data_IF_560360330494
#
_entry.id   IF_560360330494
#
_cell.length_a   1.000
_cell.length_b   1.000
_cell.length_c   1.000
_cell.angle_alpha   90.00
_cell.angle_beta   90.00
_cell.angle_gamma   90.00
#
_symmetry.space_group_name_H-M   'P 1'
#
loop_
_entity.id
_entity.type
_entity.pdbx_description
1 polymer ?
#
# COMPACT_ATOMS: atom_id res chain seq x y z
N UNK A 1 10.07 19.28 14.99
CA UNK A 1 9.78 18.03 15.58
C UNK A 1 10.24 17.48 13.89
N UNK A 2 10.79 16.58 13.78
CA UNK A 2 10.82 15.81 12.77
C UNK A 2 9.51 15.70 11.74
N UNK A 3 9.24 15.61 11.14
CA UNK A 3 8.17 14.84 10.17
C UNK A 3 8.85 13.53 9.11
N UNK A 4 8.18 12.72 9.61
CA UNK A 4 8.17 11.01 9.07
C UNK A 4 7.70 11.39 7.75
N UNK A 5 8.89 10.75 6.56
CA UNK A 5 7.88 11.09 5.20
C UNK A 5 8.01 9.39 4.99
N UNK A 6 7.21 8.56 4.84
CA UNK A 6 6.73 7.45 4.10
C UNK A 6 6.32 7.38 2.75
N UNK A 7 6.91 6.30 1.98
CA UNK A 7 7.22 6.37 0.55
C UNK A 7 6.84 4.60 0.16
N UNK A 8 5.68 4.64 -0.78
CA UNK A 8 5.88 3.18 -0.80
C UNK A 8 5.85 2.83 -2.79
N UNK A 9 6.58 2.15 -3.20
CA UNK A 9 6.70 1.50 -4.54
C UNK A 9 6.52 0.34 -4.70
N UNK A 10 5.80 0.36 -5.66
CA UNK A 10 5.76 -1.66 -6.04
C UNK A 10 6.23 -1.90 -7.14
N UNK A 11 6.55 -3.13 -7.73
CA UNK A 11 7.18 -3.73 -8.89
C UNK A 11 5.56 -3.38 -9.73
N UNK A 12 6.51 -3.82 -11.22
CA UNK A 12 5.22 -3.70 -12.09
C UNK A 12 4.45 -5.19 -11.89
N UNK A 13 3.13 -5.38 -11.33
CA UNK A 13 2.26 -5.53 -11.25
C UNK A 13 1.14 -5.85 -12.41
N UNK A 14 0.55 -7.41 -12.69
CA UNK A 14 -0.35 -7.42 -13.14
C UNK A 14 -1.73 -7.78 -12.89
N UNK A 15 -2.85 -6.82 -13.06
CA UNK A 15 -4.04 -7.65 -12.67
C UNK A 15 -4.74 -8.13 -13.89
N UNK A 16 -5.72 -9.14 -13.15
CA UNK A 16 -6.39 -9.94 -13.93
C UNK A 16 -6.96 -10.03 -15.01
N UNK A 17 -8.23 -8.47 -15.11
CA UNK A 17 -9.43 -7.74 -16.16
C UNK A 17 -9.14 -6.52 -15.50
N UNK A 18 -9.82 -6.11 -17.24
CA UNK A 18 -10.24 -4.76 -17.28
C UNK A 18 -10.87 -3.99 -15.51
N UNK A 19 -12.07 -4.81 -15.29
CA UNK A 19 -12.46 -4.18 -14.25
C UNK A 19 -12.10 -4.51 -12.80
N UNK A 20 -10.96 -4.98 -12.55
CA UNK A 20 -10.10 -5.00 -11.95
C UNK A 20 -9.00 -3.50 -12.16
N UNK A 21 -8.35 -3.50 -13.17
CA UNK A 21 -8.27 -2.23 -13.45
C UNK A 21 -8.31 -1.01 -12.82
N UNK A 22 -10.01 -0.97 -13.31
CA UNK A 22 -10.43 0.24 -13.24
C UNK A 22 -10.82 0.54 -11.61
N UNK A 23 -11.25 -0.54 -10.96
CA UNK A 23 -11.51 -0.62 -9.58
C UNK A 23 -10.14 0.07 -8.92
N UNK A 24 -9.09 -0.37 -8.96
CA UNK A 24 -8.17 0.09 -8.60
C UNK A 24 -7.50 1.57 -9.03
N UNK A 25 -7.51 2.06 -10.36
CA UNK A 25 -7.50 3.12 -10.56
C UNK A 25 -8.82 4.00 -9.31
N UNK A 26 -9.53 3.85 -9.11
CA UNK A 26 -10.83 4.36 -8.74
C UNK A 26 -10.44 5.05 -7.02
N UNK A 27 -9.61 3.61 -6.30
CA UNK A 27 -9.07 3.43 -5.23
C UNK A 27 -7.77 4.42 -5.21
N UNK A 28 -6.82 4.37 -6.02
CA UNK A 28 -5.53 5.19 -6.12
C UNK A 28 -6.30 6.80 -6.23
N UNK A 29 -6.84 7.66 -7.43
CA UNK A 29 -7.83 8.62 -7.18
C UNK A 29 -8.26 8.67 -5.95
N UNK A 30 -8.97 7.78 -5.51
CA UNK A 30 -9.81 8.64 -3.73
C UNK A 30 -8.66 8.66 -3.10
N UNK A 31 -7.52 8.18 -3.15
CA UNK A 31 -6.08 8.19 -2.26
C UNK A 31 -5.51 9.62 -2.34
N UNK A 32 -6.08 10.48 -3.10
CA UNK A 32 -5.02 11.66 -2.80
C UNK A 32 -6.21 13.13 -2.76
N UNK A 33 -7.13 12.62 -1.60
CA UNK A 33 -8.52 13.42 -0.77
C UNK A 33 -8.19 12.96 0.09
N UNK A 34 -7.47 13.05 1.29
CA UNK A 34 -7.12 13.36 2.89
C UNK A 34 -8.31 12.87 3.27
N UNK A 35 -9.61 13.45 3.19
CA UNK A 35 -10.83 13.21 3.96
C UNK A 35 -11.11 11.62 3.60
N UNK A 36 -10.86 11.11 2.84
CA UNK A 36 -11.04 9.98 2.30
C UNK A 36 -10.52 8.94 3.01
N UNK A 37 -9.06 9.31 3.34
CA UNK A 37 -8.16 8.74 4.54
C UNK A 37 -8.55 8.04 5.77
N UNK A 38 -8.43 6.68 6.28
CA UNK A 38 -8.86 6.68 7.37
C UNK A 38 -7.67 7.41 8.60
N UNK A 39 -6.60 7.56 8.03
CA UNK A 39 -5.57 8.59 9.14
C UNK A 39 -5.85 10.58 8.28
N UNK A 40 -6.55 10.69 8.12
CA UNK A 40 -6.76 11.69 7.27
C UNK A 40 -6.60 12.89 7.98
N UNK A 41 -7.18 13.07 9.38
CA UNK A 41 -6.46 14.00 10.54
C UNK A 41 -4.80 13.73 10.66
N UNK A 42 -4.03 12.53 10.29
CA UNK A 42 -2.63 12.41 10.62
C UNK A 42 -1.78 12.21 9.56
N UNK A 43 -2.98 12.87 7.71
CA UNK A 43 -2.35 12.69 6.94
C UNK A 43 -1.25 13.85 6.47
N UNK A 44 0.27 14.17 5.99
CA UNK A 44 0.42 14.76 5.40
C UNK A 44 0.64 15.05 4.42
N UNK A 45 0.55 15.53 2.98
CA UNK A 45 0.62 15.92 1.80
C UNK A 45 1.11 14.61 1.18
N UNK A 46 -0.05 13.82 1.48
CA UNK A 46 -0.55 11.93 1.14
C UNK A 46 -0.94 12.38 -0.22
N UNK A 47 0.11 11.66 -0.95
CA UNK A 47 -0.19 11.55 -2.87
C UNK A 47 -0.20 10.09 -3.28
N UNK A 48 -0.87 9.44 -4.21
CA UNK A 48 -1.05 8.12 -5.05
C UNK A 48 -1.01 8.49 -6.54
N UNK A 49 -0.27 7.57 -6.95
CA UNK A 49 0.38 7.79 -8.76
C UNK A 49 -0.04 6.12 -9.00
N UNK A 50 -0.19 6.03 -10.28
CA UNK A 50 -0.73 4.67 -10.88
C UNK A 50 0.00 5.20 -12.44
N UNK A 51 1.05 4.30 -12.54
CA UNK A 51 1.45 4.47 -14.06
C UNK A 51 1.29 2.96 -15.26
N UNK A 52 0.77 2.90 -16.45
CA UNK A 52 0.59 1.89 -17.56
C UNK A 52 2.26 1.56 -17.47
N UNK A 53 2.73 0.51 -16.93
CA UNK A 53 3.72 0.12 -17.07
C UNK A 53 4.30 -0.75 -18.41
N UNK A 54 3.64 -1.70 -19.02
CA UNK A 54 4.03 -2.15 -19.84
C UNK A 54 3.15 -1.66 -21.51
N UNK A 55 2.03 -1.03 -21.23
CA UNK A 55 1.17 -0.81 -22.16
C UNK A 55 0.58 -2.00 -22.08
N UNK A 56 -0.16 -2.41 -22.20
CA UNK A 56 -0.77 -3.76 -22.35
C UNK A 56 -2.30 -3.43 -21.53
N UNK A 57 -2.40 -2.39 -20.52
CA UNK A 57 -3.80 -1.99 -20.15
C UNK A 57 -3.95 -2.78 -18.70
N UNK A 58 -2.80 -3.85 -18.36
CA UNK A 58 -2.96 -4.52 -17.41
C UNK A 58 -2.08 -4.62 -16.38
N UNK A 59 -0.92 -4.02 -16.64
CA UNK A 59 0.34 -4.11 -16.08
C UNK A 59 0.64 -2.41 -15.40
N UNK A 60 0.92 -2.40 -14.28
CA UNK A 60 0.82 -1.30 -13.58
C UNK A 60 1.88 -1.52 -12.29
N UNK A 61 2.81 0.18 -12.37
CA UNK A 61 3.72 0.45 -10.88
C UNK A 61 2.35 1.68 -10.52
N UNK A 62 2.60 1.21 -9.05
CA UNK A 62 2.39 2.39 -8.06
C UNK A 62 3.00 2.97 -7.15
N UNK A 63 3.38 4.31 -6.95
CA UNK A 63 3.86 4.61 -6.07
C UNK A 63 3.50 5.77 -4.99
N UNK A 64 3.57 5.83 -3.74
CA UNK A 64 3.13 7.02 -3.12
C UNK A 64 4.05 7.95 -2.25
N UNK A 65 3.83 9.12 -1.74
CA UNK A 65 4.45 9.87 -1.29
C UNK A 65 3.49 10.50 0.07
N UNK A 66 4.34 11.50 0.70
CA UNK A 66 3.71 12.10 2.10
C UNK A 66 3.32 10.93 3.22
N UNK A 67 2.97 11.38 4.36
CA UNK A 67 2.55 10.80 5.29
C UNK A 67 1.32 10.53 5.54
N UNK A 68 0.82 9.16 6.00
CA UNK A 68 -0.64 8.61 6.21
C UNK A 68 0.17 7.50 7.60
N UNK A 69 -0.48 7.85 8.50
CA UNK A 69 -0.36 7.00 9.59
C UNK A 69 -1.34 5.48 8.69
N UNK A 70 -0.53 4.22 8.92
CA UNK A 70 -1.31 3.19 8.73
C UNK A 70 -1.05 2.69 7.34
N UNK A 71 -0.78 4.11 6.29
CA UNK A 71 -0.50 3.44 4.55
C UNK A 71 -1.80 3.74 4.10
N UNK A 72 -1.73 3.50 2.70
CA UNK A 72 -2.90 3.61 1.79
C UNK A 72 -4.50 2.93 2.11
N UNK A 73 -5.03 3.67 2.78
CA UNK A 73 -6.58 3.43 3.50
C UNK A 73 -7.21 4.05 3.70
N UNK A 74 -8.22 3.47 2.47
CA UNK A 74 -9.34 4.62 2.89
C UNK A 74 -10.56 4.14 3.34
N UNK A 75 -11.55 4.75 3.78
CA UNK A 75 -12.55 4.90 4.43
C UNK A 75 -13.45 3.79 3.79
N UNK A 76 -14.39 2.65 4.38
CA UNK A 76 -15.02 1.72 3.43
C UNK A 76 -16.31 2.49 2.90
N UNK A 77 -16.70 3.47 3.29
CA UNK A 77 -17.83 4.45 2.78
C UNK A 77 -17.78 5.12 1.45
N UNK A 78 -16.42 5.05 1.49
CA UNK A 78 -15.78 5.90 0.75
C UNK A 78 -16.10 4.78 -0.57
N UNK A 79 -15.83 4.11 -0.38
CA UNK A 79 -14.94 2.85 -2.03
C UNK A 79 -16.44 2.20 -2.14
N UNK A 80 -17.34 1.78 -0.99
CA UNK A 80 -18.45 1.15 -0.85
C UNK A 80 -19.31 1.71 -0.55
N UNK A 81 -20.39 2.91 -1.42
CA UNK A 81 -21.69 3.84 -0.68
C UNK A 81 -22.47 2.98 -0.46
N UNK A 82 -22.55 2.28 1.07
CA UNK A 82 -23.73 1.70 1.49
C UNK A 82 -25.06 2.54 2.26
N UNK A 83 -25.69 3.09 1.44
CA UNK A 83 -26.88 3.75 1.70
C UNK A 83 -27.61 3.50 3.21
N UNK A 84 -27.48 2.63 3.60
CA UNK A 84 -27.96 1.77 4.77
C UNK A 84 -27.21 2.26 5.81
N UNK A 85 -25.99 2.98 5.69
CA UNK A 85 -24.77 2.76 6.72
C UNK A 85 -25.46 4.47 7.22
N UNK A 86 -25.79 4.34 8.92
CA UNK A 86 -26.23 5.08 9.81
C UNK A 86 -24.97 5.53 10.23
N UNK A 87 -23.42 5.15 9.43
CA UNK A 87 -22.31 5.90 10.11
C UNK A 87 -21.30 6.40 8.98
N UNK A 88 -22.03 6.54 8.27
CA UNK A 88 -20.99 7.68 7.63
C UNK A 88 -19.38 8.00 7.62
N UNK A 89 -19.57 8.83 8.89
CA UNK A 89 -18.53 9.88 9.28
C UNK A 89 -17.60 9.30 10.76
N UNK A 90 -17.98 7.58 10.36
CA UNK A 90 -16.87 6.73 11.64
C UNK A 90 -15.90 6.75 10.86
N UNK A 91 -14.59 6.88 11.93
CA UNK A 91 -13.31 6.63 12.06
C UNK A 91 -13.50 5.24 12.33
N UNK A 92 -13.70 3.84 11.38
CA UNK A 92 -13.88 2.24 11.69
C UNK A 92 -12.58 2.10 11.76
N UNK A 93 -11.57 1.95 12.30
CA UNK A 93 -10.51 1.35 12.17
C UNK A 93 -10.30 0.02 11.69
N UNK A 94 -11.51 -0.54 12.17
CA UNK A 94 -11.95 -2.09 11.59
C UNK A 94 -12.32 -2.42 10.61
N UNK A 95 -12.82 -1.29 9.82
CA UNK A 95 -13.83 -1.73 8.80
C UNK A 95 -12.88 -0.38 7.55
N UNK A 96 -11.58 -0.80 6.92
CA UNK A 96 -11.11 -0.16 5.95
C UNK A 96 -10.98 -0.54 4.40
N UNK A 97 -10.58 0.05 3.47
CA UNK A 97 -10.10 -0.59 2.25
C UNK A 97 -8.63 -0.45 1.94
N UNK A 98 -7.89 -1.70 2.36
CA UNK A 98 -6.47 -1.55 1.98
C UNK A 98 -5.64 -1.70 0.60
N UNK A 99 -5.57 -0.44 -0.05
CA UNK A 99 -4.81 -0.58 -1.30
C UNK A 99 -4.44 -2.32 -1.75
N UNK A 100 -3.64 -2.23 -0.71
CA UNK A 100 -2.35 -3.57 -1.18
C UNK A 100 -3.07 -4.82 -1.07
N UNK A 101 -3.90 -4.89 -0.03
CA UNK A 101 -5.17 -6.14 -0.17
C UNK A 101 -5.97 -6.11 -1.19
N UNK A 102 -6.23 -4.97 -2.05
CA UNK A 102 -7.72 -4.82 -3.01
C UNK A 102 -6.71 -5.50 -4.29
N UNK A 103 -5.19 -4.95 -4.53
CA UNK A 103 -4.42 -4.97 -5.67
C UNK A 103 -4.50 -6.95 -5.12
N UNK A 104 -3.80 -7.29 -4.19
CA UNK A 104 -3.33 -8.52 -4.14
C UNK A 104 -4.61 -9.60 -4.90
N UNK A 105 -6.05 -9.28 -4.12
CA UNK A 105 -7.04 -10.40 -4.57
C UNK A 105 -7.14 -9.94 -5.90
N UNK A 106 -6.56 -8.91 -6.66
CA UNK A 106 -6.92 -8.73 -8.20
C UNK A 106 -5.82 -9.11 -8.86
N UNK A 107 -4.89 -9.56 -8.38
CA UNK A 107 -3.55 -10.28 -9.20
C UNK A 107 -3.77 -11.15 -10.26
N UNK A 108 -3.34 -11.07 -11.51
CA UNK A 108 -3.22 -12.19 -12.26
C UNK A 108 -2.82 -13.42 -12.16
N UNK A 109 -3.57 -14.87 -12.81
CA UNK A 109 -2.56 -15.59 -11.93
C UNK A 109 -1.34 -15.88 -12.52
N UNK A 110 -0.76 -16.03 -11.37
CA UNK A 110 0.70 -16.51 -11.59
C UNK A 110 2.04 -14.81 -11.68
N UNK A 111 1.08 -14.48 -10.93
CA UNK A 111 1.57 -13.28 -10.72
C UNK A 111 2.19 -12.65 -9.08
N UNK A 112 2.75 -11.52 -8.77
CA UNK A 112 2.68 -10.88 -7.74
C UNK A 112 2.64 -9.49 -7.42
N UNK A 113 2.84 -9.61 -6.24
CA UNK A 113 2.88 -7.86 -5.89
C UNK A 113 4.19 -7.84 -5.10
N UNK A 114 5.01 -6.78 -5.17
CA UNK A 114 5.56 -6.36 -3.98
C UNK A 114 5.95 -5.23 -3.80
N UNK A 115 5.68 -4.45 -2.41
CA UNK A 115 5.37 -3.11 -1.88
C UNK A 115 6.56 -3.27 -1.08
N UNK A 116 7.17 -1.95 -1.43
CA UNK A 116 8.55 -1.54 -0.82
C UNK A 116 7.95 -0.42 -0.34
N UNK A 117 8.25 0.02 1.32
CA UNK A 117 8.12 0.64 1.82
C UNK A 117 9.19 1.73 2.82
N UNK A 118 9.48 2.66 3.09
CA UNK A 118 10.72 3.22 3.22
C UNK A 118 10.09 4.64 3.85
N UNK A 119 10.81 4.51 4.78
CA UNK A 119 10.53 6.24 6.15
C UNK A 119 11.51 6.46 6.45
N UNK A 120 11.73 7.88 6.52
CA UNK A 120 12.83 8.54 6.92
C UNK A 120 12.37 9.39 7.92
N UNK A 121 13.18 8.98 8.95
CA UNK A 121 12.58 9.99 10.68
C UNK A 121 14.12 10.92 10.47
N UNK A 122 14.55 11.51 11.86
CA UNK A 122 15.40 12.21 12.32
C UNK A 122 16.20 11.29 12.84
N UNK A 123 15.73 10.01 13.27
CA UNK A 123 16.52 8.80 13.74
C UNK A 123 17.43 7.67 12.65
N UNK A 124 16.45 8.11 11.70
CA UNK A 124 17.27 6.90 10.62
C UNK A 124 16.63 6.98 9.56
N UNK A 125 16.89 5.89 8.44
CA UNK A 125 15.99 5.54 7.70
C UNK A 125 15.60 3.48 7.97
N UNK A 126 14.41 3.78 7.84
CA UNK A 126 13.72 2.67 7.73
C UNK A 126 13.11 2.04 6.46
N UNK A 127 13.09 0.58 6.04
CA UNK A 127 12.34 0.00 5.14
C UNK A 127 12.18 -1.54 5.28
N UNK A 128 11.01 -1.41 4.43
CA UNK A 128 10.42 -2.98 4.68
C UNK A 128 9.98 -3.14 3.52
N UNK A 129 9.88 -4.47 2.89
CA UNK A 129 9.10 -5.38 1.87
C UNK A 129 7.92 -6.53 2.28
N UNK A 130 7.06 -6.29 1.61
CA UNK A 130 6.03 -7.66 1.73
C UNK A 130 5.68 -7.59 0.14
N UNK A 131 5.95 -9.21 0.09
CA UNK A 131 5.59 -9.62 -0.92
C UNK A 131 4.13 -10.46 -1.18
N UNK A 132 3.41 -10.55 -1.92
CA UNK A 132 2.31 -11.36 -2.29
C UNK A 132 2.12 -12.10 -3.31
N UNK A 133 1.56 -13.19 -2.70
CA UNK A 133 1.73 -14.01 -3.96
C UNK A 133 0.05 -13.90 -4.47
N UNK A 134 -0.08 -14.25 -5.73
CA UNK A 134 -1.74 -14.40 -5.77
C UNK A 134 -2.39 -16.03 -6.03
N UNK A 135 -3.49 -15.16 -5.72
CA UNK A 135 -4.28 -16.41 -4.59
C UNK A 135 -3.80 -16.66 -3.21
N UNK A 136 -3.01 -16.07 -2.75
CA UNK A 136 -2.86 -16.24 -1.29
C UNK A 136 -1.55 -15.92 -0.58
N UNK A 137 -1.42 -15.75 0.11
CA UNK A 137 0.25 -16.10 0.91
C UNK A 137 0.64 -14.59 0.69
N UNK A 138 1.68 -14.34 1.90
CA UNK A 138 2.53 -13.04 1.80
C UNK A 138 3.47 -13.13 2.75
N UNK A 139 4.56 -12.95 2.44
CA UNK A 139 5.82 -12.78 3.33
C UNK A 139 6.45 -11.26 3.46
N UNK A 140 6.95 -10.58 4.30
CA UNK A 140 7.44 -9.57 4.79
C UNK A 140 9.38 -9.81 5.57
N UNK A 141 9.45 -8.80 4.95
CA UNK A 141 10.99 -8.42 5.46
C UNK A 141 11.50 -7.31 6.17
N UNK A 142 11.82 -6.48 7.21
CA UNK A 142 12.19 -5.25 7.37
C UNK A 142 13.72 -4.95 7.33
N UNK A 143 14.28 -4.19 7.27
CA UNK A 143 15.76 -3.56 7.44
C UNK A 143 16.48 -4.67 9.05
N UNK A 144 15.60 -4.43 9.59
CA UNK A 144 16.19 -5.27 10.99
C UNK A 144 16.24 -6.54 10.82
N UNK A 145 15.62 -7.37 10.26
CA UNK A 145 15.36 -8.60 9.83
C UNK A 145 16.64 -8.97 8.96
N UNK A 146 16.84 -7.90 7.69
CA UNK A 146 18.05 -8.35 7.29
C UNK A 146 18.96 -8.47 7.59
N UNK A 147 19.27 -7.34 8.19
CA UNK A 147 20.78 -7.23 9.03
C UNK A 147 20.97 -8.44 9.54
N UNK A 148 19.70 -9.37 10.68
CA UNK A 148 20.20 -9.75 10.99
C UNK A 148 20.68 -11.04 10.53
N UNK A 149 19.52 -11.42 9.36
CA UNK A 149 20.29 -12.36 8.43
C UNK A 149 21.65 -12.51 8.06
N UNK A 150 21.86 -11.29 7.45
CA UNK A 150 22.99 -11.16 7.07
C UNK A 150 24.18 -11.12 7.98
N UNK A 151 24.42 -11.09 9.42
CA UNK A 151 25.25 -11.13 10.15
C UNK A 151 25.36 -12.76 10.80
N UNK A 152 24.37 -13.20 10.61
CA UNK A 152 23.90 -14.85 10.80
C UNK A 152 24.98 -15.41 9.35
N UNK A 153 24.66 -14.85 8.34
CA UNK A 153 25.44 -15.86 7.29
C UNK A 153 26.79 -15.26 7.70
N UNK A 154 27.46 -14.42 8.22
CA UNK A 154 28.92 -14.10 8.14
C UNK A 154 29.40 -14.65 9.76
N UNK A 155 28.44 -15.07 10.35
CA UNK A 155 28.81 -16.20 11.55
C UNK A 155 29.08 -15.17 12.73
N UNK A 156 28.26 -14.38 13.06
CA UNK A 156 27.91 -13.70 14.03
C UNK A 156 26.82 -13.71 14.21
N UNK A 157 26.44 -14.98 15.19
CA UNK A 157 25.10 -15.69 15.69
C UNK A 157 24.89 -14.67 17.38
N UNK A 158 23.63 -14.56 17.72
CA UNK A 158 23.46 -14.58 18.98
C UNK A 158 23.22 -15.56 20.16
#
# INVERSE_FOLDING_TARGET
MGVSVEHFSTNAFTLKDQESVEFIQRLVYLLNDESNLVCGYAASDFYAEMYDYSGDGLTFKIHTGGYCDGGPQLKYGVVYQDHNSDNDDQYDYDNYIDLWDEIHARLKEKTYLVVKRHTSEKSGLYFGVVAYKEGGGSVHRNCYELEQEMLKELGFEE
#
